data_IF_935944635733
#
_entry.id   IF_935944635733
#
_cell.length_a   1.000
_cell.length_b   1.000
_cell.length_c   1.000
_cell.angle_alpha   90.00
_cell.angle_beta   90.00
_cell.angle_gamma   90.00
#
_symmetry.space_group_name_H-M   'P 1'
#
loop_
_entity.id
_entity.type
_entity.pdbx_description
1 polymer ?
#
# COMPACT_ATOMS: atom_id res chain seq x y z
N UNK A 1 -33.39 -23.34 2.09
CA UNK A 1 -32.81 -22.83 0.79
C UNK A 1 -31.68 -21.41 1.19
N UNK A 2 -29.98 -21.16 1.27
CA UNK A 2 -29.35 -19.87 1.62
C UNK A 2 -29.54 -18.88 0.15
N UNK A 3 -30.08 -17.73 0.17
CA UNK A 3 -30.50 -16.87 -0.92
C UNK A 3 -28.93 -16.15 0.06
N UNK A 4 -27.69 -16.35 -0.79
CA UNK A 4 -26.47 -15.31 -0.73
C UNK A 4 -26.56 -14.34 -1.55
N UNK A 5 -26.39 -13.08 -1.23
CA UNK A 5 -26.40 -11.81 -2.86
C UNK A 5 -25.03 -11.24 -2.04
N UNK A 6 -24.11 -10.88 -3.22
CA UNK A 6 -22.48 -10.52 -3.10
C UNK A 6 -23.63 -8.43 -2.69
N UNK A 7 -23.51 -8.30 -1.14
CA UNK A 7 -23.14 -6.83 -1.14
C UNK A 7 -22.18 -5.94 -1.43
N UNK A 8 -22.02 -4.85 -1.59
CA UNK A 8 -20.77 -3.92 -1.60
C UNK A 8 -20.12 -3.89 -0.42
N UNK A 9 -18.46 -3.84 0.18
CA UNK A 9 -18.28 -3.37 1.08
C UNK A 9 -18.98 -1.84 1.69
N UNK A 10 -19.03 -2.07 3.17
CA UNK A 10 -18.55 -0.47 3.46
C UNK A 10 -20.57 0.14 3.37
N UNK A 11 -20.90 -0.61 3.21
CA UNK A 11 -22.24 0.22 2.55
C UNK A 11 -23.32 -0.17 3.36
N UNK A 12 -24.32 0.63 3.44
CA UNK A 12 -25.27 1.02 4.53
C UNK A 12 -26.67 0.58 3.57
N UNK A 13 -27.42 -0.68 4.02
CA UNK A 13 -28.49 -1.18 3.02
C UNK A 13 -29.84 -1.10 4.26
N UNK A 14 -31.11 -0.48 3.65
CA UNK A 14 -32.01 -1.07 4.04
C UNK A 14 -32.79 -1.64 3.93
N UNK A 15 -33.50 -3.35 4.30
CA UNK A 15 -33.93 -3.89 3.32
C UNK A 15 -35.74 -3.93 4.41
N UNK A 16 -35.97 -4.30 3.01
CA UNK A 16 -37.49 -4.28 3.12
C UNK A 16 -37.99 -5.76 3.06
N UNK A 17 -38.62 -6.21 3.49
CA UNK A 17 -39.32 -7.43 3.05
C UNK A 17 -41.19 -7.32 2.94
N UNK A 18 -41.63 -7.91 1.87
CA UNK A 18 -43.16 -8.31 2.21
C UNK A 18 -43.32 -9.49 1.59
N UNK A 19 -44.78 -10.38 2.35
CA UNK A 19 -45.67 -11.76 1.98
C UNK A 19 -46.03 -11.85 0.48
N UNK A 20 -45.30 -12.78 -0.38
CA UNK A 20 -45.80 -13.08 -1.44
C UNK A 20 -46.75 -14.20 -1.78
N UNK A 21 -48.56 -13.47 -1.90
CA UNK A 21 -49.59 -14.80 -2.17
C UNK A 21 -49.59 -14.86 -4.03
N UNK A 22 -50.85 -15.42 -4.04
CA UNK A 22 -51.50 -15.53 -5.44
C UNK A 22 -51.88 -14.42 -6.13
N UNK A 23 -52.19 -13.02 -5.49
CA UNK A 23 -52.51 -11.89 -5.55
C UNK A 23 -50.95 -10.71 -5.91
N UNK A 24 -50.28 -11.51 -5.21
CA UNK A 24 -48.54 -10.76 -5.66
C UNK A 24 -48.14 -10.05 -4.44
N UNK A 25 -47.27 -9.35 -3.98
CA UNK A 25 -46.25 -9.22 -3.13
C UNK A 25 -47.40 -8.29 -2.04
N UNK A 26 -47.54 -8.49 -0.60
CA UNK A 26 -48.75 -7.55 0.11
C UNK A 26 -47.68 -5.92 0.79
N UNK A 27 -47.86 -5.63 1.32
CA UNK A 27 -47.61 -4.26 1.99
C UNK A 27 -46.04 -4.46 2.43
N UNK A 28 -44.99 -3.58 2.20
CA UNK A 28 -43.80 -3.85 2.57
C UNK A 28 -43.51 -3.50 4.12
N UNK A 29 -42.47 -4.22 4.92
CA UNK A 29 -42.14 -3.97 6.08
C UNK A 29 -41.89 -2.37 6.42
N UNK A 30 -42.43 -1.75 7.76
CA UNK A 30 -42.04 -0.90 7.85
C UNK A 30 -40.17 -0.59 7.78
N UNK A 31 -39.58 0.58 7.87
CA UNK A 31 -37.69 0.97 7.55
C UNK A 31 -38.01 1.11 9.63
N UNK A 32 -36.92 0.71 9.93
CA UNK A 32 -36.65 0.29 11.54
C UNK A 32 -35.19 0.39 11.37
N UNK A 33 -34.42 0.54 12.76
CA UNK A 33 -33.46 0.37 12.90
C UNK A 33 -32.87 -1.05 12.75
N UNK A 34 -33.86 -2.21 12.85
CA UNK A 34 -33.68 -3.62 12.76
C UNK A 34 -33.48 -3.70 10.80
N UNK A 35 -33.92 -3.10 10.39
CA UNK A 35 -34.10 -3.33 8.75
C UNK A 35 -32.47 -1.95 8.38
N UNK A 36 -31.88 -1.63 8.74
CA UNK A 36 -30.64 -0.97 8.30
C UNK A 36 -29.67 -2.32 9.16
N UNK A 37 -29.15 -2.14 7.91
CA UNK A 37 -27.16 -3.08 7.95
C UNK A 37 -26.51 -2.24 7.01
N UNK A 38 -25.12 -2.31 8.21
CA UNK A 38 -23.65 -1.54 7.21
C UNK A 38 -22.96 -3.11 7.26
N UNK A 39 -22.74 -3.58 5.66
CA UNK A 39 -21.58 -4.44 5.26
C UNK A 39 -20.12 -3.83 5.76
N UNK A 40 -19.64 -5.04 5.86
CA UNK A 40 -18.22 -4.92 6.44
C UNK A 40 -17.30 -3.90 5.42
N UNK A 41 -16.25 -3.39 6.30
CA UNK A 41 -15.13 -2.97 5.26
C UNK A 41 -14.27 -4.13 4.74
N UNK A 42 -13.44 -3.59 3.19
CA UNK A 42 -12.93 -4.80 2.81
C UNK A 42 -11.70 -3.73 2.32
N UNK A 43 -10.45 -4.64 1.79
CA UNK A 43 -9.50 -3.91 0.82
C UNK A 43 -10.37 -3.83 -0.67
N UNK A 44 -9.85 -2.81 -1.70
CA UNK A 44 -10.38 -2.83 -2.80
C UNK A 44 -9.65 -4.50 -3.38
N UNK A 45 -10.84 -4.28 -4.42
CA UNK A 45 -10.55 -5.84 -5.38
C UNK A 45 -9.83 -5.68 -6.18
N UNK A 46 -9.33 -4.68 -6.72
CA UNK A 46 -8.19 -4.16 -7.56
C UNK A 46 -7.53 -2.66 -7.20
N UNK A 47 -6.26 -2.48 -7.44
CA UNK A 47 -5.42 -1.39 -7.23
C UNK A 47 -5.56 -0.77 -8.76
N UNK A 48 -5.40 0.19 -8.60
CA UNK A 48 -4.82 1.10 -10.14
C UNK A 48 -3.52 1.20 -10.09
N UNK A 49 -2.84 1.19 -11.95
CA UNK A 49 -1.88 0.52 -12.46
C UNK A 49 -0.85 1.85 -11.88
N UNK A 50 0.35 1.91 -11.09
CA UNK A 50 1.36 2.73 -10.55
C UNK A 50 2.37 2.32 -11.48
N UNK A 51 3.05 3.49 -11.87
CA UNK A 51 4.48 3.61 -12.80
C UNK A 51 5.71 3.73 -12.38
N UNK A 52 6.54 3.32 -12.17
CA UNK A 52 8.30 3.94 -11.84
C UNK A 52 8.92 4.08 -13.19
N UNK A 53 9.66 5.30 -13.05
CA UNK A 53 10.25 5.69 -14.33
C UNK A 53 11.25 6.45 -13.50
N UNK A 54 12.45 6.26 -14.69
CA UNK A 54 13.63 7.27 -14.27
C UNK A 54 12.83 8.99 -13.87
N UNK A 55 13.49 9.40 -13.07
CA UNK A 55 13.16 10.60 -13.01
C UNK A 55 13.83 11.55 -14.37
N UNK A 56 12.87 12.31 -14.97
CA UNK A 56 13.46 13.51 -16.00
C UNK A 56 13.93 14.36 -15.41
N UNK A 57 15.22 15.21 -16.00
CA UNK A 57 15.44 16.39 -15.71
C UNK A 57 16.09 16.30 -14.09
N UNK A 58 16.62 15.26 -13.56
CA UNK A 58 17.63 15.14 -12.78
C UNK A 58 19.22 14.95 -12.82
N UNK A 59 19.68 16.11 -12.48
CA UNK A 59 21.09 15.85 -12.21
C UNK A 59 21.66 14.67 -11.68
N UNK A 60 21.13 13.99 -10.98
CA UNK A 60 20.91 12.71 -10.22
C UNK A 60 20.63 11.45 -10.62
N UNK A 61 21.18 10.53 -11.41
CA UNK A 61 20.77 9.51 -12.20
C UNK A 61 20.64 8.31 -10.81
N UNK A 62 20.49 8.67 -9.48
CA UNK A 62 20.23 7.61 -8.33
C UNK A 62 18.62 7.92 -7.89
N UNK A 63 17.76 9.00 -8.82
CA UNK A 63 16.80 8.88 -8.02
C UNK A 63 15.69 8.58 -9.38
N UNK A 64 14.66 7.88 -8.84
CA UNK A 64 13.85 7.08 -9.45
C UNK A 64 11.94 8.14 -9.07
N UNK A 65 11.45 8.15 -10.57
CA UNK A 65 10.02 8.84 -9.65
C UNK A 65 8.83 7.71 -10.14
N UNK A 66 7.99 8.27 -9.39
CA UNK A 66 6.99 7.13 -9.21
C UNK A 66 5.42 7.57 -9.13
N UNK A 67 4.63 7.57 -10.03
CA UNK A 67 3.29 7.60 -10.58
C UNK A 67 2.52 7.35 -9.69
N UNK A 68 1.65 7.81 -9.18
CA UNK A 68 1.01 7.30 -8.22
C UNK A 68 -1.13 8.04 -8.36
N UNK A 69 -1.99 7.01 -8.66
CA UNK A 69 -3.26 6.89 -8.03
C UNK A 69 -3.95 6.69 -7.29
N UNK A 70 -4.71 7.59 -7.01
CA UNK A 70 -5.84 7.83 -5.81
C UNK A 70 -6.38 6.63 -5.99
N UNK A 71 -6.27 5.71 -4.96
CA UNK A 71 -7.14 4.20 -4.73
C UNK A 71 -8.48 4.89 -4.05
N UNK A 72 -9.51 4.13 -4.59
CA UNK A 72 -11.15 4.23 -3.86
C UNK A 72 -11.15 3.86 -2.44
N UNK A 73 -11.58 4.97 -1.58
CA UNK A 73 -12.07 4.62 -0.07
C UNK A 73 -13.39 4.04 -0.33
N UNK A 74 -13.85 3.84 -1.00
CA UNK A 74 -15.49 2.86 -0.99
C UNK A 74 -15.43 1.72 -0.02
N UNK A 75 -14.61 1.29 -0.35
CA UNK A 75 -14.22 -0.12 0.66
C UNK A 75 -13.86 0.03 1.87
N UNK A 76 -13.59 1.34 2.17
CA UNK A 76 -12.83 1.72 3.43
C UNK A 76 -11.98 2.57 3.56
N UNK A 77 -11.76 3.09 4.51
CA UNK A 77 -10.66 4.33 4.51
C UNK A 77 -9.15 4.08 4.75
N UNK A 78 -8.43 4.14 3.52
CA UNK A 78 -7.12 4.04 3.24
C UNK A 78 -6.22 4.81 4.99
N UNK A 79 -5.59 4.08 5.35
CA UNK A 79 -4.55 4.58 7.01
C UNK A 79 -3.48 5.03 6.23
N UNK A 80 -2.69 4.20 5.28
CA UNK A 80 -1.72 4.36 5.30
C UNK A 80 -1.33 3.46 3.66
N UNK A 81 -0.89 4.64 3.15
CA UNK A 81 0.07 4.34 1.09
C UNK A 81 1.73 3.80 2.22
N UNK A 82 1.72 2.98 1.36
CA UNK A 82 3.53 2.55 1.42
C UNK A 82 4.14 2.63 0.22
N UNK A 83 5.49 2.62 0.05
CA UNK A 83 5.78 2.66 -1.38
C UNK A 83 7.20 2.18 -1.11
N UNK A 84 7.38 0.55 -1.19
CA UNK A 84 8.15 -0.90 -1.01
C UNK A 84 9.21 -0.64 -1.94
N UNK A 85 10.66 -0.26 -2.19
CA UNK A 85 11.73 -0.30 -2.70
C UNK A 85 12.26 -1.51 -2.99
N UNK A 86 12.60 -2.06 -3.22
CA UNK A 86 13.39 -3.49 -3.78
C UNK A 86 14.64 -3.09 -5.21
N UNK A 87 15.58 -3.68 -4.66
CA UNK A 87 17.04 -3.35 -5.14
C UNK A 87 17.32 -4.97 -5.80
N UNK A 88 17.58 -5.10 -6.97
CA UNK A 88 17.32 -6.52 -7.09
C UNK A 88 18.73 -6.71 -7.36
N UNK A 89 19.48 -8.48 -7.14
CA UNK A 89 20.78 -8.67 -7.33
C UNK A 89 20.77 -8.17 -8.65
N UNK A 90 22.19 -8.69 -8.93
CA UNK A 90 22.79 -8.52 -10.77
C UNK A 90 22.48 -9.69 -11.26
N UNK A 91 21.64 -9.89 -12.30
CA UNK A 91 21.08 -10.60 -13.41
C UNK A 91 19.62 -11.24 -12.94
N UNK A 92 18.82 -10.76 -11.49
CA UNK A 92 17.47 -10.91 -11.18
C UNK A 92 16.63 -10.17 -11.85
N UNK A 93 15.45 -11.00 -12.19
CA UNK A 93 14.48 -10.32 -12.68
C UNK A 93 13.46 -10.83 -11.88
N UNK A 94 11.65 -9.87 -12.03
CA UNK A 94 10.96 -10.22 -10.91
C UNK A 94 10.58 -11.86 -11.11
N UNK A 95 10.43 -12.97 -11.76
CA UNK A 95 10.06 -14.14 -11.79
C UNK A 95 10.79 -14.52 -10.41
N UNK A 96 12.14 -14.40 -9.71
CA UNK A 96 12.70 -14.73 -9.29
C UNK A 96 11.92 -14.14 -7.82
N UNK A 97 11.23 -12.93 -7.83
CA UNK A 97 10.60 -12.45 -6.43
C UNK A 97 9.18 -13.31 -5.65
N UNK A 98 8.58 -13.78 -4.65
CA UNK A 98 7.46 -14.26 -4.21
C UNK A 98 6.44 -13.99 -5.02
N UNK A 99 5.47 -14.93 -5.25
CA UNK A 99 4.25 -13.82 -6.37
C UNK A 99 3.46 -13.36 -5.26
N UNK A 100 3.91 -13.44 -4.35
CA UNK A 100 3.21 -12.48 -3.02
C UNK A 100 3.64 -11.41 -2.83
N UNK A 101 3.64 -10.72 -3.34
CA UNK A 101 4.59 -9.17 -2.26
C UNK A 101 4.87 -9.28 -0.67
N UNK A 102 3.78 -9.54 0.46
CA UNK A 102 3.85 -10.01 1.53
C UNK A 102 4.53 -10.68 2.38
N UNK A 103 5.03 -11.64 1.18
CA UNK A 103 5.71 -12.76 1.76
C UNK A 103 7.62 -12.04 1.57
N UNK A 104 8.06 -10.93 1.44
CA UNK A 104 9.11 -10.75 1.25
C UNK A 104 9.53 -9.95 2.90
N UNK A 105 10.69 -9.97 2.77
CA UNK A 105 11.26 -9.90 4.25
C UNK A 105 11.76 -8.70 3.87
N UNK A 106 11.16 -7.06 4.50
CA UNK A 106 11.82 -6.12 4.87
C UNK A 106 12.81 -6.08 5.34
N UNK A 107 13.62 -5.06 5.37
CA UNK A 107 15.07 -4.77 5.96
C UNK A 107 15.17 -3.17 5.85
N UNK A 108 16.62 -2.31 6.01
CA UNK A 108 16.77 -0.74 6.20
C UNK A 108 17.46 -0.87 4.90
N UNK A 109 17.58 0.73 4.81
CA UNK A 109 17.69 1.19 3.36
C UNK A 109 19.42 0.73 3.22
N UNK A 110 20.17 1.02 4.29
CA UNK A 110 21.80 0.80 4.47
C UNK A 110 21.68 -0.40 4.42
N UNK A 111 20.89 -1.77 5.18
CA UNK A 111 21.52 -3.19 5.04
C UNK A 111 21.32 -3.50 3.38
N UNK A 112 20.04 -3.00 2.40
CA UNK A 112 20.21 -3.23 1.16
C UNK A 112 21.36 -2.58 0.57
N UNK A 113 21.88 -1.76 0.57
CA UNK A 113 22.89 -0.78 -0.31
C UNK A 113 24.16 -1.03 0.46
N UNK A 114 24.46 -2.19 1.44
CA UNK A 114 25.44 -2.78 1.61
C UNK A 114 26.31 -3.15 0.17
N UNK A 115 27.91 -3.55 0.60
CA UNK A 115 28.48 -3.76 -1.43
C UNK A 115 27.89 -5.43 -1.27
N UNK A 116 27.12 -5.56 -2.60
CA UNK A 116 26.80 -6.65 -3.04
C UNK A 116 25.14 -6.96 -2.66
N UNK A 117 24.75 -6.45 -1.67
CA UNK A 117 23.42 -6.24 -1.02
C UNK A 117 22.32 -5.98 -2.07
N UNK A 118 21.17 -7.18 -1.76
CA UNK A 118 20.20 -6.64 -2.21
C UNK A 118 18.95 -6.99 -1.46
N UNK A 119 17.47 -6.95 -1.71
CA UNK A 119 16.30 -6.74 -0.84
C UNK A 119 15.68 -5.46 -0.79
N UNK A 120 14.97 -5.34 -0.24
CA UNK A 120 13.44 -4.79 -0.03
C UNK A 120 13.39 -3.99 1.19
N UNK A 121 13.11 -2.84 1.08
CA UNK A 121 12.79 -1.47 2.22
C UNK A 121 11.78 -0.44 2.23
N UNK A 122 11.20 0.06 3.35
CA UNK A 122 9.52 1.07 2.78
C UNK A 122 10.56 2.44 2.58
N UNK A 123 10.47 3.15 1.27
CA UNK A 123 11.25 4.32 1.01
C UNK A 123 9.79 5.42 1.27
N UNK A 124 8.90 5.13 1.13
CA UNK A 124 7.80 6.39 1.35
C UNK A 124 6.78 6.24 2.26
N UNK A 125 6.24 6.53 2.61
CA UNK A 125 4.68 6.11 3.43
C UNK A 125 3.96 7.59 3.52
N UNK A 126 2.57 7.26 3.35
CA UNK A 126 1.25 8.80 3.47
C UNK A 126 0.50 8.53 3.76
N UNK A 127 -0.63 8.97 4.41
CA UNK A 127 -1.95 8.95 4.64
C UNK A 127 -2.96 9.05 3.24
N UNK A 128 -3.90 9.11 3.12
CA UNK A 128 -4.92 9.59 2.48
C UNK A 128 -4.92 10.93 2.00
N UNK A 129 -4.77 11.60 3.36
CA UNK A 129 -5.06 13.39 3.15
C UNK A 129 -3.79 13.77 3.09
N UNK A 130 -2.33 13.34 2.58
CA UNK A 130 -1.01 13.25 2.11
C UNK A 130 -1.06 12.84 0.84
N UNK A 131 -2.39 12.58 0.29
CA UNK A 131 -1.66 11.66 -0.90
C UNK A 131 -1.00 13.02 -2.31
N UNK A 132 -0.20 11.95 -2.61
CA UNK A 132 0.48 13.19 -3.98
C UNK A 132 0.18 12.25 -4.82
N UNK A 133 0.24 12.52 -6.30
CA UNK A 133 -0.10 11.78 -7.85
C UNK A 133 1.85 11.22 -7.75
N UNK A 134 2.60 11.75 -7.14
CA UNK A 134 3.85 12.10 -7.40
C UNK A 134 4.88 12.01 -6.45
N UNK A 135 6.00 10.77 -6.19
CA UNK A 135 7.31 10.85 -5.73
C UNK A 135 8.15 10.86 -6.08
N UNK A 136 9.25 11.25 -5.38
CA UNK A 136 10.79 11.12 -6.17
C UNK A 136 11.20 9.87 -4.86
N UNK A 137 11.81 9.09 -5.42
CA UNK A 137 12.76 7.72 -4.67
C UNK A 137 14.04 8.15 -4.91
N UNK A 138 14.97 8.40 -3.59
CA UNK A 138 16.51 8.54 -3.54
C UNK A 138 16.58 9.52 -3.14
N UNK A 139 15.80 10.45 -3.09
CA UNK A 139 16.17 11.92 -2.76
C UNK A 139 16.40 12.40 -1.30
N UNK A 140 15.93 11.59 -0.66
CA UNK A 140 16.54 11.68 0.76
C UNK A 140 15.48 12.36 1.59
N UNK A 141 14.22 12.24 0.56
CA UNK A 141 12.78 12.84 1.42
C UNK A 141 11.99 11.53 2.03
N UNK A 142 11.20 12.16 3.17
CA UNK A 142 10.20 10.72 3.39
C UNK A 142 9.62 11.41 4.18
N UNK A 143 8.16 10.70 3.83
CA UNK A 143 7.09 10.99 4.75
C UNK A 143 7.12 9.90 5.77
N UNK A 144 5.81 9.90 6.53
CA UNK A 144 5.83 8.29 7.47
C UNK A 144 3.91 8.60 7.35
N UNK A 145 3.62 7.70 7.86
CA UNK A 145 1.87 7.29 8.02
C UNK A 145 1.85 7.90 9.52
N UNK A 146 1.54 9.27 9.85
CA UNK A 146 1.54 9.65 11.36
C UNK A 146 -0.13 8.79 11.68
N UNK A 147 -0.45 7.58 12.47
CA UNK A 147 -1.48 7.34 13.26
C UNK A 147 -1.57 8.50 14.10
N UNK A 148 -3.26 8.65 14.63
CA UNK A 148 -3.41 9.89 15.37
C UNK A 148 -2.59 9.29 16.44
N UNK A 149 -2.60 10.26 17.41
CA UNK A 149 -1.57 10.07 18.44
C UNK A 149 -2.16 9.97 19.61
N UNK A 150 -3.67 9.92 19.48
CA UNK A 150 -4.41 9.49 20.89
C UNK A 150 -4.67 8.11 21.29
N UNK A 151 -4.20 7.02 20.08
CA UNK A 151 -3.65 5.80 20.38
C UNK A 151 -2.32 5.11 20.57
N UNK A 152 -1.35 5.94 20.82
CA UNK A 152 -0.03 5.92 21.17
C UNK A 152 -0.12 5.50 22.54
N UNK A 153 -1.09 5.94 23.28
CA UNK A 153 -1.23 6.13 25.03
C UNK A 153 -1.94 4.83 25.58
N UNK A 154 -2.90 4.22 24.57
CA UNK A 154 -2.97 2.73 25.43
C UNK A 154 -2.46 1.55 25.09
N UNK A 155 -1.63 1.12 24.03
CA UNK A 155 -0.75 -0.06 23.30
C UNK A 155 0.45 -0.02 24.25
N UNK A 156 0.95 1.18 24.96
CA UNK A 156 2.85 0.96 25.54
C UNK A 156 2.51 0.48 27.08
N UNK A 157 1.20 -0.14 27.73
CA UNK A 157 1.33 -0.63 28.67
C UNK A 157 0.72 -2.13 28.88
N UNK A 158 -0.10 -2.51 27.59
CA UNK A 158 -0.40 -4.09 27.13
C UNK A 158 0.16 -4.97 26.83
N UNK A 159 1.56 -4.98 25.96
CA UNK A 159 2.53 -6.33 25.89
C UNK A 159 3.84 -5.78 25.50
N UNK A 160 4.55 -6.46 26.66
CA UNK A 160 5.94 -7.08 26.51
C UNK A 160 5.73 -8.29 25.67
N UNK A 161 7.34 -8.25 24.82
CA UNK A 161 7.50 -8.95 23.56
C UNK A 161 7.00 -8.78 22.26
N UNK A 162 7.86 -7.93 21.81
CA UNK A 162 8.44 -8.41 20.55
C UNK A 162 9.78 -6.98 19.81
N UNK A 163 10.18 -6.48 20.21
CA UNK A 163 11.05 -5.38 19.12
C UNK A 163 11.36 -5.81 17.91
N UNK A 164 11.29 -6.81 17.90
CA UNK A 164 12.02 -6.94 16.51
C UNK A 164 10.93 -6.79 15.40
N UNK A 165 9.03 -6.99 15.37
CA UNK A 165 8.65 -6.57 14.85
C UNK A 165 7.98 -4.78 14.72
N UNK A 166 8.47 -4.01 15.45
CA UNK A 166 8.26 -2.80 15.69
C UNK A 166 9.60 -2.25 14.51
N UNK A 167 10.62 -2.65 14.26
CA UNK A 167 11.54 -2.15 13.20
C UNK A 167 11.54 -2.45 11.96
N UNK A 168 10.65 -2.58 11.00
CA UNK A 168 10.50 -3.49 9.75
C UNK A 168 9.77 -2.01 9.33
N UNK A 169 9.41 -1.61 10.29
CA UNK A 169 7.79 -0.23 9.32
C UNK A 169 8.54 1.16 8.96
N UNK A 170 9.80 1.35 9.71
CA UNK A 170 10.75 2.33 9.66
C UNK A 170 10.83 2.82 7.61
N UNK A 171 10.16 4.15 7.63
CA UNK A 171 10.30 4.99 6.42
C UNK A 171 12.27 5.20 6.43
N UNK A 172 12.57 4.83 5.41
CA UNK A 172 14.18 5.51 4.86
C UNK A 172 14.27 5.40 3.21
N UNK A 173 14.35 6.44 2.82
CA UNK A 173 14.24 7.24 1.82
C UNK A 173 16.06 7.28 1.76
N UNK A 174 16.92 6.57 0.88
CA UNK A 174 18.37 7.42 0.67
C UNK A 174 18.43 7.27 -1.36
N UNK A 175 19.58 7.98 -1.31
CA UNK A 175 20.57 7.83 -2.75
C UNK A 175 20.50 6.33 -2.98
N UNK A 176 19.81 6.10 -4.22
CA UNK A 176 19.92 4.56 -4.88
C UNK A 176 21.16 4.17 -5.48
N UNK A 177 21.68 2.97 -5.72
CA UNK A 177 22.98 2.82 -6.27
C UNK A 177 22.74 2.64 -7.61
N UNK A 178 23.95 3.08 -8.41
CA UNK A 178 24.27 3.66 -9.36
C UNK A 178 24.18 2.12 -9.90
N UNK A 179 23.94 1.95 -11.32
CA UNK A 179 23.98 0.99 -12.47
C UNK A 179 23.19 -0.41 -12.01
N UNK A 180 21.98 0.03 -11.32
CA UNK A 180 21.60 -0.86 -10.67
C UNK A 180 19.82 -1.43 -10.75
N UNK A 181 19.29 -2.85 -10.77
CA UNK A 181 18.10 -2.64 -11.11
C UNK A 181 17.33 -2.45 -9.62
N UNK A 182 15.94 -1.75 -10.23
CA UNK A 182 15.02 -1.74 -8.66
C UNK A 182 13.87 -1.85 -9.34
N UNK A 183 13.14 -2.71 -8.60
CA UNK A 183 11.41 -2.67 -8.64
C UNK A 183 10.79 -2.27 -6.80
N UNK A 184 9.67 -2.34 -7.08
CA UNK A 184 8.36 -2.13 -6.17
C UNK A 184 7.09 -2.54 -6.06
N UNK A 185 6.60 -2.49 -5.09
CA UNK A 185 5.41 -2.42 -5.11
C UNK A 185 4.60 -0.99 -4.00
N UNK A 186 3.37 -0.95 -4.53
CA UNK A 186 2.47 -0.57 -3.69
C UNK A 186 1.89 -0.69 -2.32
N UNK A 187 1.62 -0.95 -0.60
CA UNK A 187 1.24 -1.54 -0.11
C UNK A 187 -0.33 -0.30 0.56
N UNK A 188 -0.84 -0.66 0.63
CA UNK A 188 -1.94 0.31 1.23
C UNK A 188 -2.75 -0.61 2.50
N UNK A 189 -2.83 0.17 3.66
CA UNK A 189 -3.33 -0.21 4.80
C UNK A 189 -5.06 0.32 4.58
N UNK A 190 -5.40 -0.65 5.16
CA UNK A 190 -6.95 0.21 5.04
C UNK A 190 -7.82 -0.57 6.05
N UNK A 191 -8.78 0.39 7.18
CA UNK A 191 -9.31 0.23 8.13
C UNK A 191 -9.95 -0.73 7.97
N UNK A 192 -10.08 -1.96 9.22
CA UNK A 192 -10.84 -3.07 8.95
C UNK A 192 -12.18 -2.78 9.98
N UNK A 193 -13.49 -3.84 9.69
CA UNK A 193 -13.60 -4.00 10.87
C UNK A 193 -13.25 -4.05 12.20
N UNK A 194 -14.19 -3.45 13.13
CA UNK A 194 -13.65 -3.82 14.71
C UNK A 194 -11.91 -3.10 15.04
N UNK A 195 -11.78 -1.75 14.37
CA UNK A 195 -10.40 -1.33 14.56
C UNK A 195 -9.43 -2.33 13.83
N UNK A 196 -9.66 -3.44 13.13
CA UNK A 196 -8.51 -4.23 12.53
C UNK A 196 -8.09 -3.48 11.84
N UNK A 197 -6.94 -4.06 10.59
CA UNK A 197 -6.02 -3.37 9.73
C UNK A 197 -6.10 -4.61 8.70
N UNK A 198 -6.55 -4.12 7.48
CA UNK A 198 -6.46 -4.67 6.30
C UNK A 198 -5.45 -4.39 5.30
N UNK A 199 -4.71 -4.93 4.68
CA UNK A 199 -3.62 -4.55 3.72
C UNK A 199 -4.00 -5.33 2.48
N UNK A 200 -2.72 -4.94 1.57
CA UNK A 200 -3.43 -5.32 -0.24
C UNK A 200 -2.46 -4.16 -0.93
N UNK A 201 -1.53 -5.02 -1.87
CA UNK A 201 -0.42 -4.83 -2.14
C UNK A 201 -0.55 -4.77 -3.91
N UNK A 202 -0.15 -3.95 -4.38
CA UNK A 202 -0.06 -3.52 -5.84
C UNK A 202 1.11 -4.76 -6.51
N UNK A 203 0.50 -5.00 -7.98
CA UNK A 203 1.54 -5.69 -8.80
C UNK A 203 3.23 -5.00 -8.40
N UNK A 204 4.37 -5.94 -8.85
CA UNK A 204 5.08 -5.19 -8.75
C UNK A 204 5.49 -4.03 -9.80
N UNK A 205 6.16 -3.17 -9.70
CA UNK A 205 7.08 -1.97 -10.64
C UNK A 205 7.73 -2.99 -11.63
N UNK A 206 7.59 -2.10 -12.96
CA UNK A 206 8.61 -2.86 -14.04
C UNK A 206 10.40 -2.77 -13.41
N UNK A 207 11.35 -3.54 -13.60
CA UNK A 207 12.61 -3.10 -13.55
C UNK A 207 13.27 -1.84 -13.88
N UNK A 208 13.64 -0.94 -13.47
CA UNK A 208 14.37 0.06 -13.68
C UNK A 208 15.72 0.45 -13.00
N UNK A 209 16.22 0.44 -14.58
CA UNK A 209 17.94 0.55 -14.06
C UNK A 209 18.61 1.78 -13.70
N UNK A 210 18.86 1.90 -12.55
CA UNK A 210 19.73 3.62 -12.38
C UNK A 210 21.10 3.79 -13.24
N UNK A 211 21.05 5.05 -14.07
CA UNK A 211 22.19 4.93 -15.33
C UNK A 211 22.69 5.73 -14.92
N UNK A 212 24.03 6.01 -14.43
CA UNK A 212 24.75 7.36 -13.86
C UNK A 212 25.39 7.53 -15.68
N UNK A 213 25.55 8.18 -16.45
CA UNK A 213 26.44 8.59 -17.72
C UNK A 213 27.32 9.65 -16.77
N UNK A 214 28.39 8.98 -16.58
CA UNK A 214 29.75 10.50 -16.92
C UNK A 214 29.91 11.07 -17.73
N UNK A 215 29.31 12.64 -17.30
CA UNK A 215 29.03 13.61 -18.52
C UNK A 215 30.77 13.43 -18.91
N UNK A 216 31.56 12.53 -19.72
CA UNK A 216 33.08 12.74 -20.13
C UNK A 216 32.98 14.10 -20.07
N UNK A 217 33.65 15.08 -20.14
CA UNK A 217 33.99 16.37 -20.57
C UNK A 217 35.04 16.59 -21.38
N UNK A 218 34.47 16.39 -22.26
CA UNK A 218 35.16 16.55 -23.65
C UNK A 218 36.74 17.67 -23.59
N UNK A 219 37.65 17.19 -24.00
CA UNK A 219 38.99 17.86 -23.84
C UNK A 219 39.22 19.29 -24.24
#
# INVERSE_FOLDING_TARGET
>A
MEHKIDVLPNTEYTVQICTINRSGCGPMTNITANTQCKSLTNVPSSLPQFSMQRKNNSNDCRQLELKLQRVSERNGSILCYKVIMIKLSKGQNLSKLPSNPLALKLSTHEQVHKNGGYGAYVAEAFTSDDFVSEVVIGDNHQRNCSLPSDKKRHIVQGLGANKEIQDIDIVQDGSLAPSTNYTGYILIKVQGPNNTVLTKTSSYFLPILTVCTVSVGSP
#
